data_IF_409572652578
#
_entry.id   IF_409572652578
#
_cell.length_a   1.000
_cell.length_b   1.000
_cell.length_c   1.000
_cell.angle_alpha   90.00
_cell.angle_beta   90.00
_cell.angle_gamma   90.00
#
_symmetry.space_group_name_H-M   'P 1'
#
loop_
_entity.id
_entity.type
_entity.pdbx_description
1 polymer ?
#
# COMPACT_ATOMS: atom_id res chain seq x y z
N UNK A 1 -6.69 0.68 -10.49
CA UNK A 1 -6.78 1.56 -8.73
C UNK A 1 -5.71 0.86 -8.25
N UNK A 2 -5.35 1.13 -7.11
CA UNK A 2 -3.82 0.45 -6.50
C UNK A 2 -4.42 0.89 -4.81
N UNK A 3 -3.55 -0.11 -4.20
CA UNK A 3 -3.94 -0.54 -2.43
C UNK A 3 -2.68 -0.49 -2.34
N UNK A 4 -2.60 1.02 -1.13
CA UNK A 4 -1.71 1.02 -0.19
C UNK A 4 -1.86 -0.10 1.03
N UNK A 5 -1.00 -0.43 1.74
CA UNK A 5 -1.57 -1.59 2.81
C UNK A 5 -0.58 -1.12 3.94
N UNK A 6 -0.89 -1.28 4.79
CA UNK A 6 0.02 -1.18 6.44
C UNK A 6 -0.38 -2.17 7.46
N UNK A 7 0.42 -2.87 7.32
CA UNK A 7 0.14 -3.87 8.39
C UNK A 7 0.58 -3.33 9.90
N UNK A 8 -0.29 -3.87 10.95
CA UNK A 8 -0.12 -3.51 12.41
C UNK A 8 -0.36 -4.75 12.91
N UNK A 9 -0.15 -5.15 14.52
CA UNK A 9 0.02 -6.43 14.84
C UNK A 9 -0.89 -6.82 15.02
N UNK A 10 -2.35 -6.54 15.00
CA UNK A 10 -3.73 -7.11 14.98
C UNK A 10 -4.02 -6.68 16.66
N UNK A 11 -3.24 -6.63 17.74
CA UNK A 11 -4.00 -6.43 19.11
C UNK A 11 -4.85 -4.83 19.47
N UNK A 12 -6.27 -5.76 20.03
CA UNK A 12 -7.00 -4.25 20.14
C UNK A 12 -6.64 -2.86 20.57
N UNK A 13 -5.62 -3.13 21.43
CA UNK A 13 -4.64 -1.61 22.07
C UNK A 13 -3.45 -1.39 21.35
N UNK A 14 -3.50 -1.84 20.10
CA UNK A 14 -2.13 -1.72 19.40
C UNK A 14 -2.48 -0.75 18.41
N UNK A 15 -1.49 -0.59 17.66
CA UNK A 15 -1.69 0.30 16.47
C UNK A 15 -2.69 -0.49 14.99
N UNK A 16 -3.71 0.39 14.52
CA UNK A 16 -4.21 -0.17 13.28
C UNK A 16 -3.62 -0.58 12.36
N UNK A 17 -3.91 -1.62 11.64
CA UNK A 17 -3.68 -2.45 10.17
C UNK A 17 -4.77 -0.64 9.49
N UNK A 18 -4.01 -0.51 7.70
CA UNK A 18 -4.79 -0.05 7.01
C UNK A 18 -4.61 -0.30 5.67
N UNK A 19 -5.71 -0.03 4.95
CA UNK A 19 -5.59 -0.33 3.74
C UNK A 19 -6.42 0.86 2.82
N UNK A 20 -6.12 1.31 2.21
CA UNK A 20 -6.34 2.66 1.05
C UNK A 20 -6.53 1.97 -0.34
N UNK A 21 -7.78 2.69 -0.66
CA UNK A 21 -7.48 2.50 -2.10
C UNK A 21 -7.60 3.67 -3.17
N UNK A 22 -7.07 3.56 -3.88
CA UNK A 22 -6.96 5.17 -4.89
C UNK A 22 -7.37 4.84 -5.87
N UNK A 23 -8.33 5.67 -6.60
CA UNK A 23 -8.31 6.05 -8.15
C UNK A 23 -6.30 6.75 -8.73
N UNK A 24 -5.68 5.39 -9.25
CA UNK A 24 -4.29 6.26 -9.82
C UNK A 24 -4.69 6.77 -10.61
N UNK A 25 -6.13 6.96 -11.55
CA UNK A 25 -5.61 7.90 -13.00
C UNK A 25 -6.54 9.42 -12.34
N UNK A 26 -7.43 9.59 -11.43
CA UNK A 26 -8.01 10.35 -10.82
C UNK A 26 -6.93 10.93 -9.39
N UNK A 27 -6.53 10.53 -9.03
CA UNK A 27 -5.70 10.60 -7.79
C UNK A 27 -6.65 10.96 -6.48
N UNK A 28 -7.47 10.21 -6.50
CA UNK A 28 -8.89 10.24 -5.58
C UNK A 28 -8.68 8.75 -4.31
N UNK A 29 -8.96 9.36 -3.18
CA UNK A 29 -9.40 7.90 -2.62
C UNK A 29 -10.40 8.04 -2.23
N UNK A 30 -10.50 6.20 -2.91
CA UNK A 30 -12.13 5.71 -3.13
C UNK A 30 -12.95 4.75 -2.18
N UNK A 31 -11.52 4.36 -1.64
CA UNK A 31 -11.94 3.43 -0.22
C UNK A 31 -11.44 3.55 0.90
N UNK A 32 -11.62 3.29 2.06
CA UNK A 32 -10.69 2.70 3.41
C UNK A 32 -11.21 1.88 4.47
N UNK A 33 -10.37 1.24 4.72
CA UNK A 33 -10.82 -0.48 5.72
C UNK A 33 -9.36 -0.07 6.95
N UNK A 34 -9.88 0.38 7.67
CA UNK A 34 -8.89 0.12 9.54
C UNK A 34 -9.61 -0.40 10.44
N UNK A 35 -8.66 -0.68 10.95
CA UNK A 35 -9.04 -2.04 11.98
C UNK A 35 -7.91 -3.02 12.57
N UNK A 36 -8.13 -3.27 13.30
CA UNK A 36 -7.12 -4.48 14.07
C UNK A 36 -8.08 -6.17 14.28
N UNK A 37 -6.90 -6.61 13.44
CA UNK A 37 -7.36 -7.68 12.84
C UNK A 37 -5.81 -8.63 12.72
N UNK A 38 -5.33 -9.62 12.97
CA UNK A 38 -4.29 -10.31 12.69
C UNK A 38 -3.58 -9.70 10.96
N UNK A 39 -2.16 -10.05 10.91
CA UNK A 39 -2.05 -9.69 9.72
C UNK A 39 -2.20 -10.84 8.39
N UNK A 40 -2.21 -12.03 9.03
CA UNK A 40 -2.85 -13.05 8.03
C UNK A 40 -4.23 -12.97 7.70
N UNK A 41 -5.49 -12.72 8.51
CA UNK A 41 -6.70 -12.31 8.43
C UNK A 41 -6.92 -10.99 7.49
N UNK A 42 -5.61 -9.90 7.83
CA UNK A 42 -6.05 -8.63 7.06
C UNK A 42 -5.64 -8.73 5.34
N UNK A 43 -4.98 -10.02 5.12
CA UNK A 43 -4.63 -10.42 3.84
C UNK A 43 -5.96 -11.01 3.29
N UNK A 44 -6.91 -11.35 3.67
CA UNK A 44 -8.64 -11.66 3.14
C UNK A 44 -8.95 -10.65 2.84
N UNK A 45 -9.17 -9.20 3.59
CA UNK A 45 -10.10 -7.75 3.28
C UNK A 45 -8.92 -7.09 2.42
N UNK A 46 -7.82 -7.50 2.18
CA UNK A 46 -6.92 -6.97 1.23
C UNK A 46 -7.34 -7.81 -0.37
N UNK A 47 -7.44 -8.98 -0.43
CA UNK A 47 -7.41 -10.11 -1.52
C UNK A 47 -8.92 -9.34 -2.00
N UNK A 48 -10.30 -9.32 -0.91
CA UNK A 48 -11.36 -8.94 -1.51
C UNK A 48 -11.84 -7.64 -2.20
N UNK A 49 -11.06 -6.63 -1.62
CA UNK A 49 -10.97 -5.25 -1.91
C UNK A 49 -10.04 -4.96 -3.21
N UNK A 50 -8.80 -5.62 -3.38
CA UNK A 50 -8.19 -6.24 -4.24
C UNK A 50 -8.98 -6.41 -5.68
N UNK A 51 -9.64 -7.63 -5.46
CA UNK A 51 -10.92 -7.92 -6.25
C UNK A 51 -11.86 -7.07 -6.59
N UNK A 52 -12.65 -6.31 -5.54
CA UNK A 52 -13.68 -5.53 -5.86
C UNK A 52 -13.37 -4.38 -6.97
N UNK A 53 -12.18 -4.06 -6.66
CA UNK A 53 -11.93 -2.74 -7.61
C UNK A 53 -10.72 -3.51 -8.83
N UNK A 54 -11.33 -4.48 -9.35
CA UNK A 54 -10.47 -4.94 -10.81
C UNK A 54 -9.01 -5.49 -10.69
N UNK A 55 -9.02 -6.09 -9.85
CA UNK A 55 -7.51 -6.83 -9.13
C UNK A 55 -6.29 -5.45 -9.53
N UNK A 56 -7.10 -4.72 -8.93
CA UNK A 56 -6.07 -3.65 -8.06
C UNK A 56 -4.43 -3.45 -7.52
N UNK A 57 -3.72 -2.94 -8.23
CA UNK A 57 -1.71 -3.17 -8.02
C UNK A 57 -2.07 -2.74 -6.50
N UNK A 58 -1.90 -4.06 -5.98
CA UNK A 58 -1.29 -4.16 -4.06
C UNK A 58 0.10 -3.81 -3.42
N UNK A 59 0.44 -2.71 -3.06
CA UNK A 59 1.27 -2.49 -2.24
C UNK A 59 1.24 -2.55 -0.97
N UNK A 60 1.86 -3.89 -0.35
CA UNK A 60 1.57 -4.13 1.55
C UNK A 60 3.09 -3.45 1.49
N UNK A 61 3.31 -2.39 2.94
CA UNK A 61 4.54 -2.40 3.40
C UNK A 61 4.89 -3.76 4.08
N UNK A 62 6.11 -3.91 3.52
CA UNK A 62 6.90 -5.03 3.80
C UNK A 62 7.80 -5.34 5.15
N UNK A 63 7.42 -4.53 5.88
CA UNK A 63 8.02 -4.06 7.60
C UNK A 63 7.38 -5.29 8.26
N UNK A 64 8.20 -6.12 9.36
CA UNK A 64 7.53 -7.03 10.56
C UNK A 64 6.27 -7.28 9.69
N UNK A 65 5.31 -7.32 10.35
CA UNK A 65 3.73 -8.06 9.84
C UNK A 65 3.38 -8.23 8.89
N UNK A 66 3.72 -6.82 8.31
CA UNK A 66 3.68 -6.65 6.29
C UNK A 66 3.85 -8.19 5.91
N UNK A 67 5.18 -8.68 5.94
CA UNK A 67 5.15 -9.97 5.61
C UNK A 67 4.07 -10.98 5.66
N UNK A 68 4.06 -11.40 6.58
CA UNK A 68 2.89 -12.38 7.36
C UNK A 68 1.58 -11.80 5.92
N UNK A 69 1.05 -10.86 5.98
CA UNK A 69 0.29 -10.35 5.28
C UNK A 69 0.57 -10.83 3.94
N UNK A 70 1.67 -10.32 3.49
CA UNK A 70 2.20 -10.72 1.46
C UNK A 70 2.14 -12.41 1.88
N UNK A 71 2.65 -13.00 2.50
CA UNK A 71 2.44 -14.45 2.50
C UNK A 71 1.47 -14.92 2.22
N UNK A 72 0.19 -14.39 2.97
CA UNK A 72 -1.04 -15.37 2.53
C UNK A 72 -1.55 -14.58 1.59
N UNK A 73 -1.28 -13.51 0.73
CA UNK A 73 -2.07 -12.60 0.04
C UNK A 73 -1.04 -13.85 -1.34
N UNK A 74 -0.15 -14.09 -1.20
CA UNK A 74 0.76 -15.24 -2.53
C UNK A 74 0.11 -16.61 -2.69
N UNK A 75 -0.39 -17.19 -0.70
CA UNK A 75 -1.12 -18.36 -0.85
C UNK A 75 -2.64 -18.29 -1.32
N UNK A 76 -2.91 -17.12 -1.42
CA UNK A 76 -4.52 -16.40 -1.79
C UNK A 76 -4.36 -16.67 -3.21
N UNK A 77 -3.49 -16.69 -4.05
CA UNK A 77 -3.13 -16.65 -5.10
C UNK A 77 -3.25 -14.64 -6.11
N UNK A 78 -3.21 -13.83 -5.11
CA UNK A 78 -3.88 -12.19 -5.11
C UNK A 78 -2.73 -11.79 -6.82
N UNK A 79 -3.58 -11.36 -7.79
CA UNK A 79 -2.77 -11.51 -9.19
C UNK A 79 -1.97 -10.41 -9.34
N UNK A 80 -2.29 -9.32 -8.30
CA UNK A 80 -1.41 -8.25 -8.85
C UNK A 80 -0.68 -7.14 -7.60
N UNK A 81 0.28 -7.93 -7.21
CA UNK A 81 1.43 -7.51 -6.31
C UNK A 81 2.39 -6.34 -6.54
N UNK A 82 2.52 -5.51 -6.03
CA UNK A 82 3.77 -4.44 -6.23
C UNK A 82 5.28 -5.84 -5.56
N UNK A 83 6.48 -5.57 -7.03
CA UNK A 83 7.09 -6.02 -6.01
C UNK A 83 8.49 -4.54 -6.75
N UNK A 84 9.24 -4.56 -5.86
CA UNK A 84 10.48 -3.74 -5.71
C UNK A 84 11.93 -4.68 -6.41
N UNK A 85 12.57 -3.81 -7.30
CA UNK A 85 13.87 -4.49 -7.29
C UNK A 85 15.22 -4.36 -6.06
N UNK A 86 15.50 -5.45 -6.08
CA UNK A 86 16.24 -5.07 -4.82
C UNK A 86 17.54 -5.78 -5.48
N UNK A 87 18.86 -5.29 -4.73
CA UNK A 87 20.25 -5.95 -5.36
C UNK A 87 20.68 -6.64 -4.12
N UNK A 88 21.07 -7.97 -4.60
CA UNK A 88 21.47 -8.84 -3.76
C UNK A 88 22.99 -8.32 -3.63
N UNK A 89 23.51 -7.49 -3.01
CA UNK A 89 25.11 -7.38 -2.82
C UNK A 89 26.27 -8.87 -2.18
N UNK A 90 25.76 -9.85 -2.13
CA UNK A 90 26.37 -10.97 -1.75
C UNK A 90 26.67 -11.87 -3.41
N UNK A 91 25.61 -11.90 -4.39
CA UNK A 91 25.39 -12.34 -5.58
C UNK A 91 25.78 -11.56 -6.50
N UNK A 92 25.62 -10.14 -6.41
CA UNK A 92 25.29 -9.08 -7.66
C UNK A 92 24.58 -9.26 -8.04
N UNK A 93 23.33 -10.25 -7.83
CA UNK A 93 22.02 -10.16 -8.46
C UNK A 93 21.22 -9.55 -8.23
N UNK A 94 20.43 -8.91 -9.67
CA UNK A 94 18.83 -8.15 -9.28
C UNK A 94 17.88 -9.45 -9.08
N UNK A 95 17.35 -8.87 -7.54
CA UNK A 95 16.15 -10.02 -7.18
C UNK A 95 15.09 -9.34 -7.37
N UNK A 96 13.67 -9.88 -7.27
CA UNK A 96 12.57 -8.93 -7.38
C UNK A 96 11.71 -9.16 -5.60
N UNK A 97 11.36 -8.30 -5.07
CA UNK A 97 11.47 -8.80 -3.45
C UNK A 97 9.30 -8.21 -3.28
N UNK A 98 8.65 -8.98 -3.02
CA UNK A 98 7.29 -8.23 -2.82
C UNK A 98 7.00 -7.06 -2.14
N UNK A 99 6.38 -6.35 -1.95
CA UNK A 99 6.08 -5.05 -1.17
C UNK A 99 6.79 -4.02 -1.27
N UNK A 100 6.51 -2.60 -0.36
CA UNK A 100 7.18 -1.87 -0.03
C UNK A 100 8.47 -2.12 0.87
N UNK A 101 9.54 -0.85 1.11
CA UNK A 101 10.17 -1.19 2.13
C UNK A 101 10.35 0.13 2.27
N UNK A 102 10.03 0.51 3.68
CA UNK A 102 10.15 2.31 4.08
C UNK A 102 11.84 2.14 4.80
N UNK A 103 12.15 2.75 4.20
CA UNK A 103 13.83 3.16 5.16
C UNK A 103 14.04 4.71 5.49
N UNK A 104 15.05 4.97 6.32
CA UNK A 104 15.02 6.12 6.63
C UNK A 104 15.12 7.49 5.55
N UNK A 105 16.00 6.56 4.18
CA UNK A 105 16.11 7.59 3.02
C UNK A 105 14.87 7.51 2.23
N UNK A 106 13.77 6.89 1.99
CA UNK A 106 12.55 6.50 1.52
C UNK A 106 11.25 7.34 1.97
N UNK A 107 11.41 7.08 3.54
CA UNK A 107 10.27 8.11 4.00
C UNK A 107 10.25 9.68 3.85
N UNK A 108 10.82 10.08 3.74
CA UNK A 108 11.08 11.70 3.88
C UNK A 108 10.85 12.02 2.25
N UNK A 109 11.47 10.93 1.45
CA UNK A 109 10.56 11.27 0.00
C UNK A 109 9.26 11.09 -0.32
N UNK A 110 8.86 10.23 -0.03
CA UNK A 110 7.36 9.91 0.55
C UNK A 110 6.54 11.18 0.85
N UNK A 111 7.04 11.25 1.98
CA UNK A 111 6.26 12.48 2.33
C UNK A 111 6.04 13.51 1.47
N UNK A 112 7.07 14.19 0.92
CA UNK A 112 7.23 15.16 0.44
C UNK A 112 6.66 15.39 -1.28
N UNK A 113 6.65 13.61 -1.72
CA UNK A 113 5.27 13.41 -2.79
C UNK A 113 4.05 13.35 -2.35
N UNK A 114 3.69 12.97 -1.34
CA UNK A 114 2.55 13.21 -0.92
C UNK A 114 1.68 14.65 -0.79
N UNK A 115 2.97 15.16 0.19
CA UNK A 115 3.10 16.89 0.17
C UNK A 115 2.53 17.58 -1.36
N UNK A 116 3.00 17.20 -2.29
CA UNK A 116 3.20 17.86 -3.45
C UNK A 116 1.36 17.25 -4.25
N UNK A 117 1.33 16.05 -3.95
CA UNK A 117 0.11 16.00 -4.66
C UNK A 117 -0.75 16.43 -4.06
N UNK A 118 -0.88 16.71 -2.87
CA UNK A 118 -2.46 17.10 -1.97
C UNK A 118 -2.07 18.62 -2.32
N UNK A 119 -0.98 19.15 -2.96
CA UNK A 119 -0.89 20.88 -3.41
C UNK A 119 -1.20 20.94 -4.23
N UNK A 120 -1.41 19.95 -5.26
CA UNK A 120 -1.64 20.24 -6.64
C UNK A 120 -3.40 19.49 -6.40
N UNK A 121 -4.13 18.98 -5.52
CA UNK A 121 -5.11 18.20 -5.73
C UNK A 121 -5.96 19.38 -5.09
N UNK A 122 -5.88 20.24 -4.32
CA UNK A 122 -5.88 21.70 -3.62
C UNK A 122 -6.16 23.14 -4.60
N UNK A 123 -5.04 22.99 -5.21
CA UNK A 123 -4.99 24.20 -6.02
C UNK A 123 -5.90 24.02 -7.20
N UNK A 124 -6.08 22.57 -7.80
CA UNK A 124 -7.38 21.89 -8.68
C UNK A 124 -8.66 22.22 -8.71
N UNK A 125 -8.63 22.32 -7.16
CA UNK A 125 -10.22 22.16 -6.44
C UNK A 125 -10.90 23.47 -6.21
N UNK A 126 -9.47 24.81 -6.21
CA UNK A 126 -9.68 25.99 -6.68
C UNK A 126 -9.93 26.95 -7.82
N UNK A 127 -9.17 26.28 -8.72
CA UNK A 127 -9.53 26.23 -10.25
C UNK A 127 -10.61 26.14 -10.64
N UNK A 128 -11.39 25.11 -10.09
CA UNK A 128 -13.00 24.50 -10.28
C UNK A 128 -13.79 25.16 -9.79
N UNK A 129 -13.97 26.07 -8.18
CA UNK A 129 -14.60 26.90 -8.29
C UNK A 129 -14.13 28.41 -8.46
N UNK A 130 -13.05 28.90 -8.89
CA UNK A 130 -13.23 30.22 -9.62
C UNK A 130 -13.27 30.38 -11.25
N UNK A 131 -13.58 29.05 -11.49
CA UNK A 131 -14.64 29.27 -12.64
C UNK A 131 -15.93 28.83 -13.16
#
# INVERSE_FOLDING_TARGET
>A
YVLGVDTAEGLGHGDYSCIQVLDAKEGTQVAVWHGHIPPDELAYEVHNLGIWYGNALCCVESNNHGLTTITQLRQLGYPNMFRRRSLNSQTDRMSQEFGWKTTRTSKPLMIDDLSMALSILSFGMFADLAA
#
